data_IF_904762972442
#
_entry.id   IF_904762972442
#
_cell.length_a   1.000
_cell.length_b   1.000
_cell.length_c   1.000
_cell.angle_alpha   90.00
_cell.angle_beta   90.00
_cell.angle_gamma   90.00
#
_symmetry.space_group_name_H-M   'P 1'
#
loop_
_entity.id
_entity.type
_entity.pdbx_description
1 polymer ?
#
# COMPACT_ATOMS: atom_id res chain seq x y z
N UNK A 1 4.04 -10.55 2.98
CA UNK A 1 5.00 -11.55 3.28
C UNK A 1 5.21 -12.52 2.32
N UNK A 2 6.04 -13.08 1.97
CA UNK A 2 6.88 -14.03 1.32
C UNK A 2 6.00 -15.32 1.74
N UNK A 3 5.34 -16.13 0.84
CA UNK A 3 5.01 -18.20 1.62
C UNK A 3 5.60 -18.53 2.51
N UNK A 4 6.93 -18.66 1.56
CA UNK A 4 8.11 -19.21 2.71
C UNK A 4 8.79 -18.80 3.57
N UNK A 5 7.90 -17.50 4.45
CA UNK A 5 8.89 -16.57 5.40
C UNK A 5 9.58 -17.34 6.01
N UNK A 6 9.28 -18.17 6.82
CA UNK A 6 10.05 -18.80 7.96
C UNK A 6 10.64 -19.84 8.06
N UNK A 7 10.60 -20.85 6.30
CA UNK A 7 11.44 -21.42 5.96
C UNK A 7 12.59 -20.97 5.48
N UNK A 8 12.63 -19.74 4.80
CA UNK A 8 13.55 -18.41 4.20
C UNK A 8 14.47 -18.11 5.22
N UNK A 9 14.02 -17.73 6.31
CA UNK A 9 14.18 -17.35 7.99
C UNK A 9 15.11 -18.52 8.50
N UNK A 10 14.38 -19.79 8.22
CA UNK A 10 15.40 -20.98 9.59
C UNK A 10 16.70 -20.98 8.14
N UNK A 11 16.36 -21.29 6.83
CA UNK A 11 17.85 -21.78 6.40
C UNK A 11 18.66 -20.61 6.30
N UNK A 12 18.69 -19.62 7.00
CA UNK A 12 19.94 -18.90 7.30
C UNK A 12 20.86 -18.69 8.46
N UNK A 13 21.98 -19.17 8.22
CA UNK A 13 22.67 -19.61 9.19
C UNK A 13 23.64 -18.97 10.12
N UNK A 14 23.00 -17.98 11.07
CA UNK A 14 23.94 -17.34 11.75
C UNK A 14 23.66 -17.44 13.09
N UNK A 15 24.47 -17.71 14.48
CA UNK A 15 24.53 -17.82 15.15
C UNK A 15 23.31 -17.17 15.94
N UNK A 16 22.71 -17.44 16.87
CA UNK A 16 21.44 -16.78 17.82
C UNK A 16 20.72 -15.29 17.32
N UNK A 17 20.75 -16.03 15.51
CA UNK A 17 19.82 -14.47 14.96
C UNK A 17 18.49 -14.26 15.77
N UNK A 18 18.14 -13.51 15.57
CA UNK A 18 16.86 -13.40 15.88
C UNK A 18 15.87 -12.08 14.72
N UNK A 19 14.47 -12.55 14.51
CA UNK A 19 14.17 -11.92 13.22
C UNK A 19 13.01 -11.42 14.16
N UNK A 20 12.68 -9.96 14.19
CA UNK A 20 11.79 -9.22 15.19
C UNK A 20 10.72 -9.07 13.46
N UNK A 21 9.06 -9.43 13.59
CA UNK A 21 8.08 -9.46 12.88
C UNK A 21 6.78 -8.23 13.49
N UNK A 22 7.42 -7.34 12.89
CA UNK A 22 6.24 -6.31 12.91
C UNK A 22 4.95 -5.97 12.53
N UNK A 23 3.69 -5.55 13.02
CA UNK A 23 2.63 -5.69 12.40
C UNK A 23 1.65 -7.21 11.43
N UNK A 24 0.86 -7.06 10.56
CA UNK A 24 0.72 -7.99 10.34
C UNK A 24 -1.11 -8.78 10.71
N UNK A 25 -2.44 -9.08 10.27
CA UNK A 25 -3.29 -9.23 11.12
C UNK A 25 -3.42 -11.26 11.59
N UNK A 26 -2.48 -11.53 10.65
CA UNK A 26 -1.45 -12.88 11.13
C UNK A 26 -0.94 -13.11 12.01
N UNK A 27 -0.52 -12.87 12.89
CA UNK A 27 0.86 -12.97 13.57
C UNK A 27 0.90 -14.42 14.86
N UNK A 28 -0.58 -14.68 14.96
CA UNK A 28 -0.95 -15.93 16.12
C UNK A 28 -0.42 -17.31 14.75
N UNK A 29 -1.07 -16.82 13.73
CA UNK A 29 -0.78 -18.17 12.61
C UNK A 29 0.32 -18.93 12.35
N UNK A 30 1.53 -17.75 12.12
CA UNK A 30 2.62 -17.19 11.49
C UNK A 30 3.50 -18.07 13.08
N UNK A 31 3.00 -17.14 14.03
CA UNK A 31 4.20 -17.83 15.60
C UNK A 31 3.80 -19.64 15.92
N UNK A 32 2.24 -19.78 15.79
CA UNK A 32 1.78 -21.17 15.43
C UNK A 32 2.61 -22.18 14.40
N UNK A 33 2.97 -21.54 13.38
CA UNK A 33 3.54 -22.16 12.21
C UNK A 33 5.40 -22.22 12.98
N UNK A 34 5.16 -21.74 13.27
CA UNK A 34 6.92 -21.70 13.81
C UNK A 34 7.46 -22.67 14.89
N UNK A 35 6.06 -22.80 15.85
CA UNK A 35 6.73 -23.72 16.88
C UNK A 35 6.14 -25.26 16.38
N UNK A 36 5.37 -25.33 15.28
CA UNK A 36 5.41 -26.43 14.81
C UNK A 36 7.05 -27.07 14.04
N UNK A 37 7.12 -25.66 13.39
CA UNK A 37 8.27 -25.98 12.95
C UNK A 37 9.99 -26.04 13.73
N UNK A 38 9.53 -25.96 15.12
CA UNK A 38 10.53 -25.85 15.83
C UNK A 38 11.29 -24.96 16.23
N UNK A 39 11.44 -23.53 15.41
CA UNK A 39 12.25 -22.24 15.12
C UNK A 39 11.68 -21.48 15.46
N UNK A 40 10.42 -21.04 16.42
CA UNK A 40 10.01 -19.99 17.12
C UNK A 40 10.97 -19.34 18.22
N UNK A 41 11.69 -20.19 18.81
CA UNK A 41 12.99 -19.22 19.49
C UNK A 41 13.77 -18.35 18.95
N UNK A 42 13.36 -18.34 17.28
CA UNK A 42 14.21 -17.12 16.47
C UNK A 42 13.68 -16.46 16.02
N UNK A 43 12.69 -16.32 16.57
CA UNK A 43 11.18 -15.09 16.54
C UNK A 43 10.77 -13.85 17.44
N UNK A 44 10.77 -13.40 17.41
CA UNK A 44 9.94 -12.08 18.01
C UNK A 44 8.44 -11.67 17.06
N UNK A 45 7.70 -12.20 17.70
CA UNK A 45 6.46 -11.83 16.53
C UNK A 45 5.39 -10.34 17.25
N UNK A 46 5.38 -9.78 17.07
CA UNK A 46 5.79 -8.12 18.38
C UNK A 46 3.92 -7.72 17.77
N UNK A 47 3.66 -7.85 16.29
CA UNK A 47 2.43 -7.59 16.17
C UNK A 47 2.02 -6.00 15.80
N UNK A 48 0.94 -4.85 15.66
CA UNK A 48 0.90 -4.04 15.29
C UNK A 48 1.60 -3.32 16.81
N UNK A 49 1.83 -2.44 16.46
CA UNK A 49 2.83 -1.36 17.25
C UNK A 49 3.40 -0.14 16.62
N UNK A 50 2.89 0.87 17.88
CA UNK A 50 3.24 2.26 17.28
C UNK A 50 4.39 2.54 17.60
N UNK A 51 5.26 1.62 18.80
CA UNK A 51 6.80 1.77 18.56
C UNK A 51 7.51 1.22 17.97
N UNK A 52 7.74 1.32 16.84
CA UNK A 52 8.81 1.11 15.43
C UNK A 52 10.15 1.62 15.74
N UNK A 53 10.03 2.36 16.94
CA UNK A 53 12.01 3.31 16.44
C UNK A 53 12.31 2.13 17.42
N UNK A 54 11.62 2.09 18.46
CA UNK A 54 12.69 0.82 19.77
C UNK A 54 13.25 -0.33 19.09
N UNK A 55 11.98 -1.08 17.44
CA UNK A 55 12.41 -2.06 17.16
C UNK A 55 13.75 -1.88 16.22
N UNK A 56 13.79 -0.43 15.68
CA UNK A 56 14.83 -0.68 14.45
C UNK A 56 16.22 -0.04 14.90
N UNK A 57 16.32 0.32 16.22
CA UNK A 57 17.56 0.64 17.22
C UNK A 57 17.80 -0.42 17.60
N UNK A 58 17.71 -1.60 17.73
CA UNK A 58 18.21 -2.75 18.09
C UNK A 58 18.44 -3.63 16.73
N UNK A 59 18.38 -3.58 15.53
CA UNK A 59 18.09 -4.17 14.41
C UNK A 59 19.22 -3.82 13.44
N UNK A 60 20.11 -4.77 12.74
CA UNK A 60 21.35 -4.61 11.91
C UNK A 60 20.74 -4.69 10.20
N UNK A 61 19.50 -5.09 9.72
CA UNK A 61 19.34 -5.03 8.50
C UNK A 61 17.94 -5.36 8.42
N UNK A 62 17.30 -4.75 7.38
CA UNK A 62 15.84 -4.39 7.26
C UNK A 62 15.58 -5.51 6.41
N UNK A 63 14.98 -6.91 7.03
CA UNK A 63 15.02 -7.88 5.67
C UNK A 63 13.97 -8.14 5.06
N UNK A 64 13.60 -7.79 4.43
CA UNK A 64 12.13 -7.96 3.78
C UNK A 64 11.46 -8.54 2.15
N UNK A 65 11.47 -9.58 2.21
CA UNK A 65 11.04 -10.87 1.13
C UNK A 65 9.89 -10.77 1.38
N UNK A 66 9.02 -9.76 0.31
CA UNK A 66 7.77 -9.72 -0.06
C UNK A 66 7.35 -10.61 -1.07
N UNK A 67 6.29 -11.33 -0.75
CA UNK A 67 5.65 -11.95 -2.04
C UNK A 67 6.16 -11.05 -3.13
N UNK A 68 6.19 -12.01 -4.45
CA UNK A 68 6.23 -11.34 -5.37
C UNK A 68 4.55 -10.88 -6.14
N UNK A 69 3.56 -11.54 -5.82
CA UNK A 69 2.47 -11.06 -6.22
C UNK A 69 1.54 -9.89 -5.08
N UNK A 70 2.34 -9.58 -4.67
CA UNK A 70 1.66 -8.41 -3.97
C UNK A 70 2.01 -6.85 -4.52
N UNK A 71 0.80 -6.00 -3.87
CA UNK A 71 0.01 -4.65 -4.79
C UNK A 71 1.15 -3.69 -4.19
N UNK A 72 2.43 -3.61 -3.59
CA UNK A 72 2.84 -2.58 -3.04
C UNK A 72 3.55 -1.79 -4.01
N UNK A 73 2.97 -0.33 -3.86
CA UNK A 73 3.68 0.72 -4.89
C UNK A 73 4.74 1.54 -4.44
N UNK A 74 4.57 1.90 -3.24
CA UNK A 74 5.43 2.58 -2.32
C UNK A 74 5.35 2.03 -0.79
N UNK A 75 6.56 1.83 -0.41
CA UNK A 75 6.45 1.03 1.20
C UNK A 75 7.45 2.38 2.05
N UNK A 76 6.53 2.53 3.37
CA UNK A 76 6.90 3.43 4.36
C UNK A 76 7.42 2.39 5.13
N UNK A 77 7.31 1.29 5.34
CA UNK A 77 8.49 0.52 6.18
C UNK A 77 9.85 0.84 5.77
N UNK A 78 10.06 0.56 4.24
CA UNK A 78 10.82 0.53 4.17
C UNK A 78 11.88 1.95 3.83
N UNK A 79 10.80 3.09 3.67
CA UNK A 79 11.89 3.95 3.80
C UNK A 79 11.99 4.62 5.13
N UNK A 80 11.11 4.12 6.14
CA UNK A 80 11.68 4.50 7.54
C UNK A 80 13.11 3.62 7.97
N UNK A 81 13.21 2.43 7.63
CA UNK A 81 14.02 1.34 7.73
C UNK A 81 15.69 2.21 6.75
N UNK A 82 14.97 2.46 6.30
CA UNK A 82 16.60 3.00 5.58
C UNK A 82 16.85 4.43 5.92
N UNK A 83 16.07 5.13 5.75
CA UNK A 83 16.44 6.43 6.86
C UNK A 83 16.98 6.05 8.36
N UNK A 84 16.78 4.92 9.22
CA UNK A 84 17.49 4.96 10.00
C UNK A 84 19.08 4.37 9.63
N UNK A 85 19.29 3.94 8.74
CA UNK A 85 19.86 3.29 7.99
C UNK A 85 20.17 1.83 8.29
N UNK A 86 19.58 1.08 8.44
CA UNK A 86 19.20 -0.26 8.42
C UNK A 86 19.67 -0.90 6.83
N UNK A 87 20.10 -1.61 6.41
CA UNK A 87 20.54 -2.15 5.38
C UNK A 87 19.45 -2.91 4.25
N UNK A 88 18.61 -2.54 3.52
CA UNK A 88 17.48 -3.43 3.14
C UNK A 88 18.39 -4.58 2.40
N UNK A 89 17.45 -5.72 2.73
CA UNK A 89 17.90 -7.08 1.90
C UNK A 89 16.68 -7.40 1.36
N UNK A 90 16.23 -7.24 -0.33
CA UNK A 90 14.89 -7.27 -0.47
C UNK A 90 14.90 -8.52 -1.71
N UNK A 91 13.99 -9.18 -2.13
CA UNK A 91 13.39 -9.96 -3.38
C UNK A 91 13.72 -8.47 -4.74
N UNK A 92 13.61 -8.92 -6.08
CA UNK A 92 13.60 -8.20 -6.94
C UNK A 92 12.29 -7.76 -7.86
N UNK A 93 11.24 -7.09 -6.75
CA UNK A 93 10.35 -7.52 -7.15
C UNK A 93 9.70 -5.47 -7.60
N UNK A 94 9.09 -5.72 -8.33
CA UNK A 94 9.17 -3.80 -8.85
C UNK A 94 9.25 -3.20 -8.00
N UNK A 95 8.65 -3.03 -6.94
CA UNK A 95 8.85 -2.00 -6.07
C UNK A 95 9.93 -1.91 -5.26
N UNK A 96 10.29 -3.01 -4.87
CA UNK A 96 11.60 -2.72 -4.22
C UNK A 96 13.00 -2.81 -5.20
N UNK A 97 12.85 -2.88 -6.19
CA UNK A 97 14.05 -2.28 -7.33
C UNK A 97 13.94 -0.88 -7.80
N UNK A 98 12.94 -0.27 -7.80
CA UNK A 98 12.69 1.01 -7.42
C UNK A 98 13.12 1.50 -6.62
N UNK A 99 12.94 1.16 -5.81
CA UNK A 99 12.91 1.93 -4.02
C UNK A 99 14.31 1.88 -3.79
N UNK A 100 14.92 0.43 -3.92
CA UNK A 100 16.82 -0.13 -3.44
C UNK A 100 17.86 0.03 -4.29
N UNK A 101 18.78 0.57 -4.21
CA UNK A 101 19.71 0.89 -5.11
C UNK A 101 20.59 0.08 -4.90
N UNK A 102 21.72 -1.06 -5.60
CA UNK A 102 23.25 -1.57 -5.26
C UNK A 102 24.06 -1.28 -4.57
N UNK A 103 23.95 0.22 -4.00
CA UNK A 103 24.74 0.92 -3.30
C UNK A 103 24.05 1.30 -2.23
N UNK A 104 23.04 1.21 -1.67
CA UNK A 104 22.48 1.32 -0.52
C UNK A 104 21.07 0.30 -0.11
N UNK A 105 21.76 -1.24 -0.79
CA UNK A 105 20.82 -1.83 -0.22
C UNK A 105 21.52 -3.38 -1.04
N UNK A 106 20.78 -4.73 -1.07
CA UNK A 106 21.22 -5.75 -1.56
C UNK A 106 19.39 -6.39 -2.15
N UNK A 107 19.67 -6.63 -3.37
CA UNK A 107 18.40 -6.96 -4.27
C UNK A 107 19.03 -8.23 -4.78
N UNK A 108 17.46 -8.87 -4.39
CA UNK A 108 17.76 -10.14 -4.49
C UNK A 108 17.18 -11.31 -5.68
N UNK A 109 17.50 -11.93 -6.98
CA UNK A 109 16.31 -12.20 -7.57
C UNK A 109 15.82 -13.89 -7.45
N UNK A 110 16.39 -14.49 -6.01
CA UNK A 110 15.29 -15.27 -5.53
C UNK A 110 15.80 -15.45 -3.34
N UNK A 111 15.30 -16.57 -3.39
CA UNK A 111 15.51 -16.70 -1.80
C UNK A 111 16.55 -17.37 -1.42
N UNK A 112 17.35 -17.82 -2.53
CA UNK A 112 18.81 -18.55 -2.31
C UNK A 112 19.59 -17.40 -2.26
N UNK A 113 19.86 -16.41 -2.85
CA UNK A 113 20.13 -15.44 -2.92
C UNK A 113 20.35 -13.91 -1.67
N UNK A 114 18.52 -14.13 -1.27
CA UNK A 114 18.34 -13.47 -0.47
C UNK A 114 19.32 -14.12 0.80
N UNK A 115 19.23 -15.27 1.38
CA UNK A 115 19.43 -16.29 2.38
C UNK A 115 21.14 -16.04 2.65
N UNK A 116 21.97 -16.07 1.26
CA UNK A 116 23.56 -15.46 1.47
C UNK A 116 23.41 -14.05 1.43
N UNK A 117 22.72 -12.86 1.00
CA UNK A 117 22.91 -11.44 1.61
C UNK A 117 23.04 -11.62 2.72
N UNK A 118 22.12 -12.41 3.24
CA UNK A 118 21.74 -11.75 5.53
C UNK A 118 23.34 -12.14 5.79
N UNK A 119 23.46 -13.79 5.74
CA UNK A 119 24.73 -13.99 5.45
C UNK A 119 26.01 -13.27 5.58
N UNK A 120 26.39 -12.94 4.18
CA UNK A 120 26.94 -12.09 3.84
C UNK A 120 27.52 -10.68 4.40
N UNK A 121 26.40 -10.34 4.91
CA UNK A 121 26.24 -8.77 5.91
C UNK A 121 26.50 -9.02 6.98
N UNK A 122 26.63 -10.43 8.10
CA UNK A 122 26.76 -10.80 8.80
C UNK A 122 28.12 -11.32 9.24
N UNK A 123 28.83 -11.69 7.93
CA UNK A 123 30.29 -11.90 7.93
C UNK A 123 30.86 -10.65 7.52
N UNK A 124 31.13 -10.09 6.66
CA UNK A 124 31.78 -8.61 6.44
C UNK A 124 30.98 -7.41 6.68
N UNK A 125 31.10 -7.01 8.31
CA UNK A 125 30.61 -5.54 8.94
C UNK A 125 31.23 -4.46 8.30
N UNK A 126 32.29 -4.55 7.16
CA UNK A 126 33.00 -3.44 6.47
C UNK A 126 31.85 -3.11 5.64
N UNK A 127 31.48 -4.09 5.32
CA UNK A 127 30.43 -4.35 3.89
C UNK A 127 29.05 -3.47 4.47
N UNK A 128 28.36 -4.07 5.75
CA UNK A 128 27.24 -3.52 6.20
C UNK A 128 27.31 -1.88 6.92
N UNK A 129 28.58 -1.61 7.18
CA UNK A 129 28.99 -0.09 7.73
C UNK A 129 29.01 1.07 6.41
N UNK A 130 29.46 0.25 5.45
CA UNK A 130 29.43 1.17 4.25
C UNK A 130 28.18 1.32 3.58
N UNK A 131 27.28 -0.03 3.14
CA UNK A 131 25.74 0.04 3.08
C UNK A 131 25.07 0.69 4.22
N UNK A 132 25.06 0.85 5.05
CA UNK A 132 24.42 1.39 6.17
C UNK A 132 24.33 3.07 6.36
N UNK A 133 25.63 3.74 5.81
CA UNK A 133 25.83 4.82 5.54
C UNK A 133 24.99 5.21 4.62
N UNK A 134 25.29 5.13 3.16
CA UNK A 134 25.13 4.92 1.93
C UNK A 134 23.33 4.98 2.03
N UNK A 135 22.96 3.48 2.92
CA UNK A 135 21.09 3.78 2.80
C UNK A 135 20.82 4.81 3.33
N UNK A 136 21.26 5.60 4.50
CA UNK A 136 20.65 7.02 5.50
C UNK A 136 20.74 7.92 4.28
N UNK A 137 22.39 8.40 3.48
CA UNK A 137 22.08 9.33 2.66
C UNK A 137 21.62 8.99 1.31
N UNK A 138 21.21 8.20 0.73
CA UNK A 138 19.83 7.59 0.11
C UNK A 138 18.84 7.72 -0.02
N UNK A 139 18.34 7.66 1.45
CA UNK A 139 16.91 7.84 2.27
C UNK A 139 16.70 9.25 2.12
N UNK A 140 17.82 9.95 3.09
CA UNK A 140 17.53 11.50 3.28
C UNK A 140 17.47 12.24 1.86
N UNK A 141 18.23 11.55 0.73
CA UNK A 141 18.17 12.19 -0.36
C UNK A 141 16.96 12.09 -1.38
N UNK A 142 16.23 11.08 -1.57
CA UNK A 142 15.37 10.23 -2.24
C UNK A 142 14.10 10.47 -1.91
N UNK A 143 13.81 10.51 -0.70
CA UNK A 143 12.35 10.39 0.50
C UNK A 143 12.24 11.25 1.63
N UNK A 144 13.15 12.14 1.37
CA UNK A 144 12.68 13.15 2.43
C UNK A 144 11.73 14.17 1.97
N UNK A 145 10.69 14.90 2.98
CA UNK A 145 9.96 15.57 3.14
C UNK A 145 10.14 16.87 2.39
N UNK A 146 11.44 17.03 2.52
CA UNK A 146 11.64 18.17 1.86
C UNK A 146 11.44 18.28 -0.23
N UNK A 147 12.00 17.26 -0.15
CA UNK A 147 11.95 16.24 -1.93
C UNK A 147 10.88 16.29 -2.08
N UNK A 148 9.41 15.66 -1.28
CA UNK A 148 8.09 15.27 -1.73
C UNK A 148 8.12 16.63 -1.64
N UNK A 149 7.92 17.46 -1.28
CA UNK A 149 6.85 18.15 -1.00
C UNK A 149 7.28 19.90 -2.36
N UNK A 150 8.55 19.81 -2.33
CA UNK A 150 8.79 20.37 -3.38
C UNK A 150 8.56 19.60 -4.78
N UNK A 151 8.13 18.38 -5.03
CA UNK A 151 8.11 17.74 -6.35
C UNK A 151 6.68 17.75 -6.45
N UNK A 152 5.18 17.70 -5.09
CA UNK A 152 4.32 17.76 -5.38
C UNK A 152 4.09 19.62 -6.07
N UNK A 153 4.75 20.35 -5.46
CA UNK A 153 4.87 21.77 -5.39
C UNK A 153 4.58 21.48 -7.23
N UNK A 154 5.70 21.57 -7.80
CA UNK A 154 5.89 21.59 -9.40
C UNK A 154 4.66 21.21 -10.18
N UNK A 155 4.29 19.78 -9.11
CA UNK A 155 2.72 18.97 -9.99
C UNK A 155 2.14 20.14 -10.13
N UNK A 156 1.36 20.50 -8.60
CA UNK A 156 0.32 21.34 -8.52
C UNK A 156 0.37 23.02 -9.11
N UNK A 157 1.48 23.36 -9.61
CA UNK A 157 2.23 24.65 -10.40
C UNK A 157 1.88 24.40 -11.72
N UNK A 158 2.05 23.04 -12.34
CA UNK A 158 1.84 23.04 -13.68
C UNK A 158 -0.11 22.60 -13.53
N UNK A 159 -0.73 21.43 -12.68
CA UNK A 159 -1.95 21.69 -13.06
C UNK A 159 -2.78 22.81 -12.86
N UNK A 160 -2.16 23.92 -11.84
CA UNK A 160 -3.28 25.17 -11.66
C UNK A 160 -3.09 26.13 -13.11
N UNK A 161 -2.31 26.15 -14.25
CA UNK A 161 -2.29 26.30 -15.45
C UNK A 161 -3.01 26.07 -16.04
N UNK A 162 -3.12 24.38 -16.06
CA UNK A 162 -4.26 23.78 -16.96
C UNK A 162 -5.80 24.65 -17.27
N UNK A 163 -5.81 25.34 -18.09
CA UNK A 163 -7.61 25.56 -18.42
C UNK A 163 -8.49 24.59 -17.71
N UNK A 164 -9.19 24.97 -16.59
CA UNK A 164 -10.35 23.60 -16.43
C UNK A 164 -11.23 23.45 -17.85
N UNK A 165 -11.71 22.05 -18.04
CA UNK A 165 -12.67 21.84 -18.83
C UNK A 165 -13.72 22.33 -18.46
N UNK A 166 -14.67 23.03 -18.95
CA UNK A 166 -15.90 23.56 -19.18
C UNK A 166 -16.84 22.41 -19.04
N UNK A 167 -17.79 21.65 -18.46
CA UNK A 167 -18.29 20.90 -18.32
C UNK A 167 -19.57 21.18 -18.67
N UNK A 168 -19.97 20.93 -19.73
CA UNK A 168 -21.17 21.49 -20.56
C UNK A 168 -22.26 19.91 -19.97
N UNK A 169 -23.23 20.17 -19.60
CA UNK A 169 -24.09 19.42 -18.55
C UNK A 169 -25.35 19.53 -19.83
N UNK A 170 -25.39 18.06 -20.68
CA UNK A 170 -26.82 17.94 -21.29
C UNK A 170 -28.17 18.20 -21.07
N UNK A 171 -28.62 18.68 -19.83
CA UNK A 171 -29.68 19.16 -19.50
C UNK A 171 -30.60 19.83 -20.20
N UNK A 172 -31.63 20.10 -20.92
CA UNK A 172 -32.79 20.73 -21.19
C UNK A 172 -33.31 21.89 -20.45
N UNK A 173 -33.33 21.71 -18.90
CA UNK A 173 -33.58 22.90 -18.21
C UNK A 173 -32.43 22.85 -17.09
N UNK A 174 -31.90 23.73 -17.28
CA UNK A 174 -30.77 24.28 -16.34
C UNK A 174 -30.89 25.12 -15.08
N UNK A 175 -32.46 25.92 -15.59
CA UNK A 175 -32.58 26.65 -13.97
C UNK A 175 -33.67 25.75 -12.70
N UNK A 176 -34.17 24.55 -13.49
CA UNK A 176 -35.00 23.05 -12.79
C UNK A 176 -34.56 22.10 -12.64
N UNK A 177 -32.99 22.08 -12.19
CA UNK A 177 -31.72 20.74 -12.23
C UNK A 177 -32.77 20.02 -10.93
N UNK A 178 -32.89 18.97 -11.46
CA UNK A 178 -33.53 17.35 -10.70
C UNK A 178 -32.64 16.46 -9.97
N UNK A 179 -32.89 15.83 -8.89
CA UNK A 179 -31.64 15.14 -8.13
C UNK A 179 -31.30 13.82 -9.46
N UNK A 180 -32.30 13.79 -9.95
CA UNK A 180 -31.94 12.08 -10.97
C UNK A 180 -30.87 13.25 -12.59
N UNK A 181 -31.00 14.11 -12.58
CA UNK A 181 -30.44 15.00 -13.44
C UNK A 181 -28.98 14.74 -13.58
N UNK A 182 -28.39 15.31 -11.88
CA UNK A 182 -27.51 15.61 -11.64
C UNK A 182 -27.03 13.76 -11.79
N UNK A 183 -27.16 12.65 -10.83
CA UNK A 183 -27.24 11.24 -11.14
C UNK A 183 -26.64 10.78 -11.84
N UNK A 184 -28.18 11.07 -13.02
CA UNK A 184 -27.77 10.93 -14.71
C UNK A 184 -26.22 11.46 -15.37
N UNK A 185 -26.09 12.55 -15.00
CA UNK A 185 -24.91 13.32 -15.70
C UNK A 185 -23.59 12.91 -14.98
N UNK A 186 -23.94 12.08 -13.58
CA UNK A 186 -22.58 11.80 -13.17
C UNK A 186 -22.36 10.29 -13.73
N UNK A 187 -22.86 9.68 -13.79
CA UNK A 187 -23.18 7.96 -14.58
C UNK A 187 -22.77 8.30 -16.47
N UNK A 188 -23.10 9.35 -16.46
CA UNK A 188 -22.74 9.53 -18.22
C UNK A 188 -23.82 8.70 -18.91
N UNK A 189 -22.92 7.35 -19.82
CA UNK A 189 -23.56 6.19 -20.53
C UNK A 189 -24.41 5.19 -19.72
N UNK A 190 -23.80 4.92 -18.47
CA UNK A 190 -24.71 4.30 -17.35
C UNK A 190 -25.77 4.94 -17.24
N UNK A 191 -26.12 5.53 -17.54
CA UNK A 191 -27.43 5.99 -17.18
C UNK A 191 -28.89 5.29 -17.75
N UNK A 192 -28.44 4.68 -18.92
CA UNK A 192 -29.36 3.81 -19.77
C UNK A 192 -29.79 2.59 -19.15
N UNK A 193 -28.85 2.25 -18.37
CA UNK A 193 -28.75 0.85 -17.38
C UNK A 193 -30.07 0.95 -16.14
N UNK A 194 -30.51 2.39 -15.58
CA UNK A 194 -31.42 3.08 -15.58
C UNK A 194 -33.24 2.63 -15.72
N UNK A 195 -32.80 2.94 -17.64
CA UNK A 195 -33.91 1.92 -18.49
C UNK A 195 -34.63 0.91 -18.34
N UNK A 196 -33.91 0.02 -18.04
CA UNK A 196 -33.94 -1.27 -17.93
C UNK A 196 -35.29 -2.04 -16.91
N UNK A 197 -35.29 -3.17 -17.19
CA UNK A 197 -36.88 -3.45 -16.35
C UNK A 197 -36.42 -3.54 -14.81
N UNK A 198 -37.84 -2.82 -14.42
CA UNK A 198 -37.74 -2.81 -12.86
C UNK A 198 -37.72 -3.85 -11.86
N UNK A 199 -37.45 -5.30 -12.07
CA UNK A 199 -37.75 -6.12 -11.06
C UNK A 199 -36.22 -6.36 -11.35
N UNK A 200 -35.59 -6.16 -12.17
CA UNK A 200 -34.10 -7.00 -12.31
C UNK A 200 -32.98 -5.54 -11.30
N UNK A 201 -33.47 -4.19 -12.36
CA UNK A 201 -32.69 -3.11 -11.36
C UNK A 201 -33.49 -3.19 -10.32
N UNK A 202 -34.67 -3.25 -9.67
CA UNK A 202 -34.61 -3.03 -7.71
C UNK A 202 -34.08 -4.39 -7.23
N UNK A 203 -33.68 -5.91 -7.74
CA UNK A 203 -33.05 -6.83 -7.00
C UNK A 203 -31.12 -6.03 -6.91
N UNK A 204 -30.84 -5.41 -7.78
CA UNK A 204 -29.77 -5.00 -7.49
C UNK A 204 -29.36 -3.69 -6.55
N UNK A 205 -30.27 -2.79 -7.25
CA UNK A 205 -30.27 -1.54 -6.32
C UNK A 205 -30.66 -1.29 -4.68
N UNK A 206 -31.03 -2.88 -4.43
CA UNK A 206 -31.42 -3.96 -2.86
C UNK A 206 -30.00 -3.79 -2.19
N UNK A 207 -29.14 -4.35 -3.09
CA UNK A 207 -27.72 -4.44 -2.18
C UNK A 207 -27.49 -3.50 -1.19
N UNK A 208 -26.34 -3.98 -0.48
CA UNK A 208 -25.89 -2.89 0.51
C UNK A 208 -25.26 -1.57 0.19
N UNK A 209 -24.29 -1.79 -1.30
CA UNK A 209 -23.46 -0.41 -1.77
C UNK A 209 -24.60 0.24 -2.39
N UNK A 210 -25.85 -0.15 -2.83
CA UNK A 210 -26.73 1.17 -3.37
C UNK A 210 -27.18 1.62 -2.27
N UNK A 211 -27.55 0.86 -1.80
CA UNK A 211 -28.19 1.75 0.11
C UNK A 211 -27.15 3.05 0.39
N UNK A 212 -25.74 3.36 0.21
CA UNK A 212 -24.88 3.99 0.86
C UNK A 212 -24.84 5.59 0.62
N UNK A 213 -25.06 6.34 1.64
CA UNK A 213 -25.28 7.88 1.20
C UNK A 213 -23.78 8.31 0.80
N UNK A 214 -22.81 7.35 0.20
CA UNK A 214 -21.51 8.24 -0.03
C UNK A 214 -20.68 7.43 -1.23
N UNK A 215 -21.53 6.85 -1.81
CA UNK A 215 -20.83 6.19 -2.79
C UNK A 215 -21.53 6.57 -4.43
N UNK A 216 -22.37 7.63 -4.56
CA UNK A 216 -22.55 7.93 -5.81
C UNK A 216 -24.12 7.03 -6.15
N UNK A 217 -24.74 7.34 -5.17
CA UNK A 217 -25.98 6.28 -5.25
C UNK A 217 -27.27 6.83 -5.35
N UNK A 218 -28.38 7.21 -6.18
CA UNK A 218 -29.58 8.06 -6.20
C UNK A 218 -29.98 8.31 -4.82
N UNK A 219 -29.86 7.27 -3.74
CA UNK A 219 -29.77 7.51 -2.28
C UNK A 219 -29.01 9.10 -2.04
N UNK A 220 -27.68 8.77 -2.66
CA UNK A 220 -26.54 10.04 -2.31
C UNK A 220 -27.08 11.11 -2.41
N UNK A 221 -27.52 11.08 -4.11
CA UNK A 221 -28.38 12.23 -4.89
C UNK A 221 -29.36 12.72 -4.25
N UNK A 222 -30.21 11.76 -3.64
CA UNK A 222 -31.64 12.51 -3.26
C UNK A 222 -31.14 12.98 -1.77
N UNK A 223 -30.63 12.93 -1.48
CA UNK A 223 -29.97 13.14 -0.36
C UNK A 223 -29.40 14.87 0.15
N UNK A 224 -28.68 15.22 -1.84
CA UNK A 224 -28.99 16.80 -1.79
C UNK A 224 -29.70 17.51 -2.11
N UNK A 225 -31.04 17.13 -3.18
CA UNK A 225 -31.74 17.24 -3.42
C UNK A 225 -32.95 16.68 -3.48
N UNK A 226 -33.96 16.50 -2.09
CA UNK A 226 -34.79 15.94 -2.13
C UNK A 226 -36.45 16.48 -2.85
N UNK A 227 -36.42 15.98 -4.19
CA UNK A 227 -37.75 16.35 -5.31
C UNK A 227 -38.50 15.38 -5.42
N UNK A 228 -38.10 14.08 -5.18
CA UNK A 228 -38.47 12.71 -5.42
C UNK A 228 -38.59 12.43 -6.60
N UNK A 229 -37.74 12.73 -7.62
CA UNK A 229 -37.11 12.29 -8.99
C UNK A 229 -36.27 11.01 -8.75
N UNK A 230 -35.72 11.00 -7.89
CA UNK A 230 -35.17 9.62 -7.77
C UNK A 230 -35.72 8.46 -7.19
N UNK A 231 -36.54 8.59 -6.09
CA UNK A 231 -37.91 7.63 -5.08
C UNK A 231 -37.67 6.32 -6.34
N UNK A 232 -38.14 6.14 -7.40
CA UNK A 232 -37.98 4.87 -8.21
C UNK A 232 -37.05 4.11 -8.23
N UNK A 233 -35.77 4.61 -7.43
CA UNK A 233 -34.53 3.68 -7.76
C UNK A 233 -33.73 3.71 -6.12
N UNK A 234 -34.54 4.31 -5.29
CA UNK A 234 -34.74 4.10 -3.57
C UNK A 234 -35.77 3.15 -2.83
N UNK A 235 -34.80 2.16 -2.40
CA UNK A 235 -35.93 0.86 -2.23
C UNK A 235 -35.40 0.71 -0.84
#
# INVERSE_FOLDING_TARGET
MHPNFLEICDKIKIPNIKFIVLGGPNNLILENKAKQMGIAHKFNFVGKTSDVESYIKISDIFGYPLNRNHFGTCDQSLQEAMSSGLVPVVLDNPMEKYMVKSNCGIICSNENEYINAIEELYKDKKLLNILSRNTKEYAKKEFSIEKMSLEWQKVFNEIINIEKSKKNWNINDKNNLKAIDIFFESIGEYKNLFNLDNELLKEELNKPNWLSYSKGTPKQYDSFLHDGSLDRFIF
#
